data_IF_252417549926
#
_entry.id   IF_252417549926
#
_cell.length_a   1.000
_cell.length_b   1.000
_cell.length_c   1.000
_cell.angle_alpha   90.00
_cell.angle_beta   90.00
_cell.angle_gamma   90.00
#
_symmetry.space_group_name_H-M   'P 1'
#
loop_
_entity.id
_entity.type
_entity.pdbx_description
1 polymer ?
#
# COMPACT_ATOMS: atom_id res chain seq x y z
N UNK A 1 -8.22 -1.97 21.41
CA UNK A 1 -9.01 -3.05 20.15
C UNK A 1 -9.87 -1.48 18.97
N UNK A 2 -11.13 -1.46 19.78
CA UNK A 2 -11.80 -0.83 19.25
C UNK A 2 -11.38 0.79 18.50
N UNK A 3 -10.82 1.60 18.96
CA UNK A 3 -10.39 2.38 19.09
C UNK A 3 -9.17 3.02 18.39
N UNK A 4 -8.08 2.57 18.38
CA UNK A 4 -7.04 1.94 17.75
C UNK A 4 -7.35 1.15 16.09
N UNK A 5 -8.49 0.60 16.13
CA UNK A 5 -8.88 -0.05 14.97
C UNK A 5 -9.56 0.99 14.00
N UNK A 6 -10.49 2.11 14.71
CA UNK A 6 -10.87 3.73 14.28
C UNK A 6 -9.73 4.10 13.48
N UNK A 7 -8.85 4.59 14.62
CA UNK A 7 -7.77 5.76 14.22
C UNK A 7 -7.39 4.82 13.24
N UNK A 8 -6.20 3.56 12.85
CA UNK A 8 -5.73 2.92 11.29
C UNK A 8 -6.47 2.71 10.52
N UNK A 9 -8.21 2.80 10.57
CA UNK A 9 -9.19 3.25 8.96
C UNK A 9 -8.82 4.06 8.64
N UNK A 10 -9.12 5.43 9.59
CA UNK A 10 -8.77 7.08 9.17
C UNK A 10 -7.51 7.24 8.57
N UNK A 11 -6.35 6.86 9.34
CA UNK A 11 -5.52 6.95 8.70
C UNK A 11 -5.39 6.21 7.08
N UNK A 12 -5.55 5.11 7.10
CA UNK A 12 -5.63 4.50 5.52
C UNK A 12 -6.76 4.87 4.46
N UNK A 13 -7.82 5.58 5.43
CA UNK A 13 -8.30 6.44 3.99
C UNK A 13 -7.92 7.74 3.65
N UNK A 14 -7.45 8.09 4.40
CA UNK A 14 -6.75 9.51 4.02
C UNK A 14 -5.26 9.47 3.39
N UNK A 15 -5.02 7.79 3.16
CA UNK A 15 -3.74 7.45 2.69
C UNK A 15 -4.36 7.23 1.16
N UNK A 16 -5.00 6.52 1.17
CA UNK A 16 -5.73 6.27 -0.53
C UNK A 16 -6.42 7.49 -1.27
N UNK A 17 -7.30 8.29 0.05
CA UNK A 17 -7.07 9.83 -0.92
C UNK A 17 -6.22 10.95 -1.38
N UNK A 18 -5.11 10.80 -0.63
CA UNK A 18 -4.24 11.43 -1.53
C UNK A 18 -3.47 10.87 -2.35
N UNK A 19 -3.55 9.34 -2.24
CA UNK A 19 -2.71 9.05 -3.27
C UNK A 19 -3.35 8.78 -4.96
N UNK A 20 -4.83 8.71 -4.76
CA UNK A 20 -5.68 8.64 -5.75
C UNK A 20 -5.88 10.29 -6.14
N UNK A 21 -5.39 11.20 -5.31
CA UNK A 21 -5.43 12.89 -5.58
C UNK A 21 -4.83 12.82 -7.02
N UNK A 22 -2.72 12.48 -5.74
CA UNK A 22 -2.04 12.75 -6.67
C UNK A 22 -1.99 12.24 -7.88
N UNK A 23 -2.29 10.82 -7.94
CA UNK A 23 -2.39 9.71 -9.32
C UNK A 23 -3.25 10.43 -10.39
N UNK A 24 -4.25 11.32 -9.92
CA UNK A 24 -5.42 11.61 -10.89
C UNK A 24 -4.88 12.95 -11.08
N UNK A 25 -3.72 13.58 -10.32
CA UNK A 25 -3.24 15.06 -10.98
C UNK A 25 -2.33 14.36 -12.03
N UNK A 26 -1.69 13.34 -11.65
CA UNK A 26 -0.42 13.23 -12.86
C UNK A 26 -1.05 13.00 -14.12
N UNK A 27 -1.98 12.03 -14.47
CA UNK A 27 -2.96 12.08 -15.65
C UNK A 27 -3.28 13.18 -16.27
N UNK A 28 -4.09 13.92 -15.53
CA UNK A 28 -4.75 15.23 -15.83
C UNK A 28 -3.59 16.48 -16.21
N UNK A 29 -2.91 16.58 -15.76
CA UNK A 29 -1.84 17.83 -15.89
C UNK A 29 -0.98 17.62 -17.18
N UNK A 30 -0.93 16.44 -17.65
CA UNK A 30 0.04 16.25 -19.05
C UNK A 30 -1.35 16.54 -20.52
N UNK A 31 -2.55 15.86 -19.84
CA UNK A 31 -4.07 16.80 -20.97
C UNK A 31 -4.10 18.12 -20.97
N UNK A 32 -3.08 18.91 -20.07
CA UNK A 32 -3.75 20.81 -20.32
C UNK A 32 -2.35 21.12 -20.73
N UNK A 33 -1.42 20.20 -21.63
CA UNK A 33 0.38 20.38 -21.99
C UNK A 33 1.04 20.87 -20.44
N UNK A 34 0.65 21.01 -19.45
CA UNK A 34 1.30 21.24 -18.03
C UNK A 34 2.20 19.91 -17.78
N UNK A 35 3.81 19.58 -17.43
CA UNK A 35 3.75 18.52 -17.02
C UNK A 35 3.83 19.14 -15.02
N UNK A 36 4.05 17.92 -14.08
CA UNK A 36 4.29 18.06 -12.86
C UNK A 36 5.98 18.46 -12.58
N UNK A 37 6.91 18.23 -14.34
CA UNK A 37 8.34 18.11 -13.81
C UNK A 37 8.77 19.83 -14.27
N UNK A 38 10.00 19.84 -14.06
CA UNK A 38 10.68 21.49 -13.83
C UNK A 38 11.12 20.63 -15.47
N UNK A 39 10.94 21.56 -16.47
CA UNK A 39 11.82 21.36 -17.91
C UNK A 39 12.98 21.60 -17.65
N UNK A 40 13.99 20.99 -17.30
CA UNK A 40 15.41 21.49 -17.85
C UNK A 40 16.26 21.43 -19.57
N UNK A 41 15.02 21.06 -20.09
CA UNK A 41 15.49 20.88 -21.59
C UNK A 41 14.73 21.90 -22.37
N UNK A 42 15.16 22.45 -23.07
CA UNK A 42 14.54 23.60 -23.66
C UNK A 42 14.25 23.36 -25.29
N UNK A 43 14.82 21.89 -25.61
CA UNK A 43 14.45 21.20 -26.44
C UNK A 43 13.25 20.21 -26.75
N UNK A 44 12.45 20.19 -25.57
CA UNK A 44 10.78 19.34 -25.51
C UNK A 44 9.71 19.34 -26.27
N UNK A 45 9.47 18.65 -26.74
CA UNK A 45 8.09 18.13 -27.76
C UNK A 45 6.65 19.00 -27.22
N UNK A 46 5.87 19.58 -27.89
CA UNK A 46 4.73 19.98 -27.32
C UNK A 46 3.77 19.09 -26.52
N UNK A 47 3.91 18.08 -26.65
CA UNK A 47 3.41 17.27 -26.30
C UNK A 47 3.81 15.91 -24.94
N UNK A 48 3.32 16.08 -23.73
CA UNK A 48 3.50 15.59 -22.57
C UNK A 48 3.02 14.56 -22.22
N UNK A 49 3.78 13.18 -22.00
CA UNK A 49 3.67 12.12 -21.82
C UNK A 49 3.16 12.31 -19.95
N UNK A 50 3.08 11.62 -19.14
CA UNK A 50 2.81 11.40 -17.75
C UNK A 50 3.83 10.75 -17.38
N UNK A 51 4.55 9.48 -18.03
CA UNK A 51 5.90 9.09 -17.33
C UNK A 51 6.76 9.52 -18.91
N UNK A 52 7.89 9.76 -18.51
CA UNK A 52 9.18 10.03 -19.33
C UNK A 52 9.80 8.65 -19.79
N UNK A 53 9.72 8.17 -20.83
CA UNK A 53 10.52 7.08 -21.23
C UNK A 53 11.27 7.15 -22.69
N UNK A 54 12.32 6.44 -22.77
CA UNK A 54 12.66 6.60 -24.70
C UNK A 54 11.70 5.89 -25.23
N UNK A 55 11.56 5.81 -26.14
CA UNK A 55 10.95 5.38 -27.09
C UNK A 55 11.61 5.50 -28.77
N UNK A 56 11.47 4.14 -29.09
CA UNK A 56 12.03 3.96 -30.69
C UNK A 56 11.62 4.37 -31.82
N UNK A 57 10.24 5.14 -31.42
CA UNK A 57 9.53 5.33 -32.95
C UNK A 57 9.23 7.35 -32.41
N UNK A 58 8.35 7.72 -33.55
CA UNK A 58 8.56 9.17 -33.13
C UNK A 58 7.15 9.41 -32.40
N UNK A 59 7.36 9.68 -31.15
CA UNK A 59 6.19 10.01 -29.89
C UNK A 59 5.17 11.04 -30.74
N UNK A 60 5.37 11.65 -31.48
CA UNK A 60 4.93 13.23 -31.92
C UNK A 60 3.94 12.92 -32.84
N UNK A 61 4.19 11.69 -33.67
CA UNK A 61 3.33 11.75 -35.17
C UNK A 61 1.66 11.25 -34.00
N UNK A 62 0.82 11.53 -34.63
CA UNK A 62 -0.36 10.88 -34.11
C UNK A 62 -0.37 9.36 -35.34
N UNK A 63 -1.44 8.43 -35.10
CA UNK A 63 -1.75 7.81 -33.69
C UNK A 63 -1.28 7.18 -32.76
N UNK A 64 0.50 7.42 -32.63
CA UNK A 64 1.13 6.66 -32.06
C UNK A 64 1.17 7.43 -30.72
N UNK A 65 1.03 9.16 -30.79
CA UNK A 65 0.98 9.50 -29.35
C UNK A 65 -0.03 9.12 -28.13
N UNK A 66 -1.35 9.40 -29.03
CA UNK A 66 -2.58 8.96 -28.10
C UNK A 66 -2.62 7.67 -27.68
N UNK A 67 -2.38 6.57 -28.51
CA UNK A 67 -2.03 4.87 -28.03
C UNK A 67 -1.30 4.81 -26.88
N UNK A 68 0.09 5.45 -26.93
CA UNK A 68 0.80 5.69 -25.96
C UNK A 68 0.72 6.01 -24.43
N UNK A 69 -0.32 7.52 -24.88
CA UNK A 69 -1.18 7.96 -23.45
C UNK A 69 -2.07 7.20 -22.99
N UNK A 70 -3.09 6.78 -23.85
CA UNK A 70 -3.91 5.61 -23.13
C UNK A 70 -3.54 4.31 -22.49
N UNK A 71 -2.10 3.98 -22.68
CA UNK A 71 -1.46 2.82 -22.85
C UNK A 71 -0.85 2.77 -21.22
N UNK A 72 0.13 4.09 -21.11
CA UNK A 72 0.15 4.87 -19.87
C UNK A 72 -0.61 5.13 -18.86
N UNK A 73 -1.95 5.54 -19.51
CA UNK A 73 -2.85 6.09 -18.27
C UNK A 73 -3.11 4.17 -17.53
N UNK A 74 -3.48 3.62 -18.20
CA UNK A 74 -4.16 2.21 -17.80
C UNK A 74 -2.77 1.14 -17.31
N UNK A 75 -1.78 1.87 -17.57
CA UNK A 75 -0.39 1.11 -16.36
C UNK A 75 -0.50 1.91 -15.17
N UNK A 76 -0.97 3.65 -15.02
CA UNK A 76 -0.81 3.72 -13.63
C UNK A 76 -2.23 3.51 -12.93
N UNK A 77 -3.30 2.96 -13.57
CA UNK A 77 -4.40 2.74 -12.58
C UNK A 77 -3.94 1.16 -12.63
N UNK A 78 -3.41 0.51 -13.05
CA UNK A 78 -3.03 -0.91 -12.33
C UNK A 78 -2.23 -0.67 -11.69
N UNK A 79 -1.31 -0.24 -11.73
CA UNK A 79 -0.12 0.22 -10.65
C UNK A 79 -0.81 0.55 -9.43
N UNK A 80 -1.60 1.45 -9.30
CA UNK A 80 -2.37 2.05 -8.00
C UNK A 80 -3.83 1.16 -7.86
N UNK A 81 -3.70 0.39 -8.76
CA UNK A 81 -4.62 -0.79 -8.23
C UNK A 81 -3.78 -1.89 -7.42
N UNK A 82 -2.90 -2.21 -7.83
CA UNK A 82 -2.09 -3.51 -7.22
C UNK A 82 -1.09 -2.98 -6.16
N UNK A 83 -0.43 -1.56 -5.70
CA UNK A 83 0.09 -0.86 -4.52
C UNK A 83 -0.75 -0.84 -3.92
N UNK A 84 -2.47 -0.24 -3.88
CA UNK A 84 -3.53 -0.42 -3.19
C UNK A 84 -3.72 -1.83 -2.63
N UNK A 85 -3.63 -2.54 -3.30
CA UNK A 85 -4.18 -4.27 -2.82
C UNK A 85 -3.16 -5.11 -1.80
N UNK A 86 -1.74 -4.27 -2.43
CA UNK A 86 -1.02 -5.07 -1.27
C UNK A 86 -0.67 -3.98 0.12
N UNK A 87 -0.94 -3.00 0.08
CA UNK A 87 -0.80 -2.39 1.23
C UNK A 87 -1.89 -2.95 1.79
N UNK A 88 -3.45 -2.78 1.29
CA UNK A 88 -4.38 -3.27 2.19
C UNK A 88 -4.06 -4.48 2.72
N UNK A 89 -3.86 -5.52 1.86
CA UNK A 89 -3.38 -6.89 2.67
C UNK A 89 -2.40 -6.96 3.47
N UNK A 90 -1.63 -6.04 3.58
CA UNK A 90 -0.47 -6.00 4.78
C UNK A 90 -0.90 -5.34 6.27
N UNK A 91 -1.64 -4.24 5.47
CA UNK A 91 -2.58 -3.50 6.74
C UNK A 91 -3.32 -4.73 7.71
N UNK A 92 -4.23 -5.28 6.84
CA UNK A 92 -5.31 -6.58 7.42
C UNK A 92 -4.03 -7.14 7.89
N UNK A 93 -2.73 -7.82 7.66
CA UNK A 93 -1.96 -9.05 8.51
C UNK A 93 -1.81 -7.97 10.07
N UNK A 94 -1.07 -7.16 9.72
CA UNK A 94 -0.69 -6.32 10.42
C UNK A 94 -1.94 -6.48 11.87
N UNK A 95 -2.75 -5.76 11.70
CA UNK A 95 -4.15 -5.55 12.46
C UNK A 95 -4.84 -7.14 13.00
N UNK A 96 -4.81 -8.19 12.17
CA UNK A 96 -4.70 -9.26 12.78
C UNK A 96 -3.91 -10.05 13.71
N UNK A 97 -2.54 -10.14 13.46
CA UNK A 97 -1.30 -10.07 14.45
C UNK A 97 -1.34 -9.21 15.76
N UNK A 98 -1.97 -8.05 15.55
CA UNK A 98 -2.02 -6.90 16.86
C UNK A 98 -3.26 -7.72 17.47
N UNK A 99 -4.64 -7.58 17.05
CA UNK A 99 -5.63 -8.64 17.61
C UNK A 99 -5.34 -9.68 18.34
N UNK A 100 -4.65 -10.50 18.32
CA UNK A 100 -3.90 -11.81 18.32
C UNK A 100 -3.61 -11.63 19.79
N UNK A 101 -2.54 -10.71 19.10
CA UNK A 101 -1.32 -10.21 20.74
C UNK A 101 -2.46 -9.86 21.74
N UNK A 102 -3.54 -9.17 21.74
CA UNK A 102 -4.34 -8.24 22.37
C UNK A 102 -5.15 -9.45 23.19
N UNK A 103 -5.69 -10.56 22.75
CA UNK A 103 -6.74 -11.50 23.01
C UNK A 103 -5.42 -12.41 23.99
N UNK A 104 -4.47 -12.03 23.71
CA UNK A 104 -3.20 -13.27 24.60
C UNK A 104 -2.96 -12.40 25.78
N UNK A 105 -3.28 -11.42 25.47
CA UNK A 105 -2.34 -10.22 26.60
C UNK A 105 -3.91 -10.06 27.78
N UNK A 106 -4.62 -10.25 27.51
CA UNK A 106 -6.19 -10.68 28.07
C UNK A 106 -6.29 -11.67 28.83
N UNK A 107 -6.13 -13.04 27.70
CA UNK A 107 -5.67 -14.52 28.25
C UNK A 107 -5.07 -14.87 29.13
N UNK A 108 -3.33 -13.86 29.36
CA UNK A 108 -2.18 -13.77 30.46
C UNK A 108 -2.89 -13.17 31.83
N UNK A 109 -3.56 -11.93 31.88
CA UNK A 109 -4.26 -11.22 32.42
C UNK A 109 -5.23 -12.26 33.91
N UNK A 110 -5.97 -12.49 32.92
CA UNK A 110 -7.01 -13.83 33.80
C UNK A 110 -6.48 -15.15 34.02
N UNK A 111 -5.62 -15.14 33.63
CA UNK A 111 -4.98 -16.69 34.11
C UNK A 111 -4.78 -17.11 35.49
N UNK A 112 -4.79 -16.33 36.62
CA UNK A 112 -4.50 -16.12 37.81
C UNK A 112 -6.07 -17.00 38.59
N UNK A 113 -7.37 -17.02 37.70
CA UNK A 113 -8.32 -17.17 38.07
C UNK A 113 -8.99 -18.72 37.35
N UNK A 114 -7.89 -19.58 37.10
CA UNK A 114 -8.28 -20.74 36.23
C UNK A 114 -7.22 -21.82 37.09
N UNK A 115 -7.92 -23.20 37.15
CA UNK A 115 -7.53 -24.15 38.25
C UNK A 115 -6.56 -24.67 37.79
N UNK A 116 -6.10 -24.87 36.25
CA UNK A 116 -4.60 -25.28 35.84
C UNK A 116 -4.08 -24.11 35.27
N UNK A 117 -3.29 -23.31 36.40
CA UNK A 117 -2.43 -22.45 35.95
C UNK A 117 -1.29 -22.73 35.17
N UNK A 118 -0.82 -23.94 35.62
CA UNK A 118 0.05 -24.25 34.79
C UNK A 118 0.35 -24.66 32.88
N UNK A 119 -0.65 -25.70 32.97
CA UNK A 119 -0.85 -25.74 31.35
C UNK A 119 -1.82 -24.66 30.36
N UNK A 120 -2.26 -23.38 31.42
CA UNK A 120 -2.89 -22.28 30.76
C UNK A 120 -1.31 -21.61 30.36
N UNK A 121 -0.78 -20.98 30.77
CA UNK A 121 0.76 -20.43 30.43
C UNK A 121 1.27 -21.14 29.36
N UNK A 122 1.22 -22.21 29.88
CA UNK A 122 2.04 -23.54 28.24
C UNK A 122 1.25 -23.10 26.82
N UNK A 123 0.05 -23.11 26.99
CA UNK A 123 -0.62 -22.99 25.68
C UNK A 123 -0.41 -21.17 25.47
N UNK A 124 -0.39 -19.90 26.61
CA UNK A 124 -0.35 -18.50 25.54
C UNK A 124 0.93 -18.72 25.52
N UNK A 125 2.39 -19.27 26.04
CA UNK A 125 3.73 -19.38 25.82
C UNK A 125 4.02 -19.92 24.01
N UNK A 126 3.18 -21.24 23.86
CA UNK A 126 3.03 -21.92 22.40
C UNK A 126 2.49 -20.71 21.12
N UNK A 127 1.48 -20.46 21.83
CA UNK A 127 1.11 -19.49 20.96
C UNK A 127 1.26 -17.74 20.61
N UNK A 128 1.66 -17.19 21.49
CA UNK A 128 3.05 -15.72 21.99
C UNK A 128 4.43 -16.19 20.64
N UNK A 129 4.61 -17.97 20.84
CA UNK A 129 6.52 -18.47 19.98
C UNK A 129 5.27 -18.53 18.68
N UNK A 130 4.21 -19.11 17.98
CA UNK A 130 3.94 -18.98 16.89
C UNK A 130 4.01 -17.47 16.39
N UNK A 131 2.81 -17.11 16.89
CA UNK A 131 3.03 -15.54 16.51
C UNK A 131 4.22 -14.40 16.28
N UNK A 132 4.94 -14.38 17.27
CA UNK A 132 6.65 -13.81 16.89
C UNK A 132 7.24 -14.64 15.80
N UNK A 133 7.14 -16.47 15.15
CA UNK A 133 7.91 -17.20 14.43
C UNK A 133 6.97 -16.37 12.67
N UNK A 134 5.74 -16.08 13.06
CA UNK A 134 4.63 -15.76 11.92
C UNK A 134 5.40 -14.40 11.43
N UNK A 135 5.66 -13.39 12.40
CA UNK A 135 6.03 -11.99 12.45
C UNK A 135 7.49 -12.11 11.56
N UNK A 136 8.24 -12.96 12.15
CA UNK A 136 9.69 -12.61 11.90
C UNK A 136 9.37 -13.53 10.02
N UNK A 137 8.96 -14.47 9.69
CA UNK A 137 8.33 -14.48 8.02
C UNK A 137 7.88 -13.38 7.74
N UNK A 138 7.03 -12.69 7.87
CA UNK A 138 6.45 -11.78 7.00
C UNK A 138 7.67 -10.10 7.27
N UNK A 139 8.52 -10.21 7.95
CA UNK A 139 9.04 -9.01 8.06
C UNK A 139 10.57 -9.35 7.40
N UNK A 140 10.96 -10.71 7.39
CA UNK A 140 12.75 -11.13 6.84
C UNK A 140 12.05 -12.11 5.94
N UNK A 141 11.28 -12.88 5.16
CA UNK A 141 11.04 -13.19 4.37
C UNK A 141 11.16 -12.33 2.82
N UNK A 142 12.68 -12.26 2.43
CA UNK A 142 13.05 -11.80 1.74
C UNK A 142 13.61 -12.86 0.30
#
# INVERSE_FOLDING_TARGET
>A
MIQQAQNARIITIITYSIMSCCSIFVVILPCFGKSIRYITNIMDPVKVFPFQAHYVYDKNQSPYFEITFAAQTFIILMCVASYSGVNNLLGLLIFYLCGQLEILKERLINIKLFKNYNEGIAVIVKEHIRLNKFCNHLIFSN
#
